data_IF_279745736357
#
_entry.id   IF_279745736357
#
_cell.length_a   1.000
_cell.length_b   1.000
_cell.length_c   1.000
_cell.angle_alpha   90.00
_cell.angle_beta   90.00
_cell.angle_gamma   90.00
#
_symmetry.space_group_name_H-M   'P 1'
#
loop_
_entity.id
_entity.type
_entity.pdbx_description
1 polymer ?
#
# COMPACT_ATOMS: atom_id res chain seq x y z
N UNK A 1 17.94 18.40 -11.33
CA UNK A 1 17.41 17.24 -11.40
C UNK A 1 16.72 17.02 -10.16
N UNK A 2 15.39 17.54 -9.86
CA UNK A 2 15.44 17.26 -8.88
C UNK A 2 14.84 15.66 -8.53
N UNK A 3 15.16 14.62 -7.57
CA UNK A 3 15.55 13.59 -7.03
C UNK A 3 14.33 12.36 -7.50
N UNK A 4 14.46 11.75 -7.92
CA UNK A 4 13.26 10.51 -8.12
C UNK A 4 13.40 9.90 -7.21
N UNK A 5 13.27 9.83 -5.96
CA UNK A 5 13.26 9.56 -4.72
C UNK A 5 12.20 8.78 -4.29
N UNK A 6 12.20 8.25 -3.02
CA UNK A 6 11.18 7.26 -2.43
C UNK A 6 10.40 8.73 -1.76
N UNK A 7 8.76 8.61 -1.69
CA UNK A 7 8.79 9.98 -0.30
C UNK A 7 7.22 8.75 -0.12
N UNK A 8 6.70 8.95 1.05
CA UNK A 8 5.51 8.89 1.72
C UNK A 8 5.01 9.98 2.23
N UNK A 9 3.95 10.69 2.02
CA UNK A 9 2.77 11.36 3.16
C UNK A 9 1.93 10.73 3.48
N UNK A 10 2.08 10.62 5.06
CA UNK A 10 0.21 9.81 5.78
C UNK A 10 -0.05 11.07 6.18
N UNK A 11 -1.47 11.22 6.07
CA UNK A 11 -2.15 12.04 7.22
C UNK A 11 -3.39 11.57 7.58
N UNK A 12 -4.13 12.12 8.59
CA UNK A 12 -5.85 12.16 8.54
C UNK A 12 -6.20 12.68 7.73
N UNK A 13 -7.54 12.87 7.58
CA UNK A 13 -8.24 13.75 7.14
C UNK A 13 -9.53 13.80 7.96
N UNK A 14 -9.77 14.99 8.65
CA UNK A 14 -10.44 15.95 9.81
C UNK A 14 -12.38 15.49 9.92
N UNK A 15 -12.74 15.06 8.48
CA UNK A 15 -14.19 15.21 7.94
C UNK A 15 -14.60 13.38 7.68
N UNK A 16 -13.24 12.67 7.71
CA UNK A 16 -13.72 11.53 8.34
C UNK A 16 -12.76 10.38 9.41
N UNK A 17 -12.60 10.68 10.23
CA UNK A 17 -12.31 10.36 11.71
C UNK A 17 -12.06 8.49 11.24
N UNK A 18 -11.00 8.30 12.08
CA UNK A 18 -11.12 6.71 11.66
C UNK A 18 -10.42 6.39 10.51
N UNK A 19 -9.99 7.46 9.84
CA UNK A 19 -9.47 7.16 8.29
C UNK A 19 -7.52 7.45 8.26
N UNK A 20 -6.93 6.95 7.74
CA UNK A 20 -5.82 6.95 7.92
C UNK A 20 -5.24 6.73 6.21
N UNK A 21 -4.43 8.42 5.37
CA UNK A 21 -4.55 8.24 4.28
C UNK A 21 -3.10 7.86 4.48
N UNK A 22 -2.71 7.33 2.93
CA UNK A 22 -1.08 7.03 2.43
C UNK A 22 -1.24 7.79 1.09
N UNK A 23 0.18 8.26 0.24
CA UNK A 23 0.47 8.63 -0.51
C UNK A 23 1.36 8.56 -0.50
N UNK A 24 2.31 6.99 -1.07
CA UNK A 24 3.53 7.10 -1.51
C UNK A 24 4.13 6.77 -2.90
N UNK A 25 5.18 6.80 -2.63
CA UNK A 25 6.38 6.64 -4.46
C UNK A 25 7.32 5.42 -3.64
N UNK A 26 7.44 4.23 -3.88
CA UNK A 26 8.09 3.59 -3.80
C UNK A 26 8.85 2.96 -5.30
N UNK A 27 10.05 2.63 -4.92
CA UNK A 27 10.95 2.31 -6.01
C UNK A 27 11.65 1.03 -5.52
N UNK A 28 12.31 0.91 -4.39
CA UNK A 28 12.32 -0.54 -3.74
C UNK A 28 12.34 -0.76 -2.17
N UNK A 29 10.88 -0.28 -2.19
CA UNK A 29 10.81 -0.99 -1.01
C UNK A 29 10.38 -1.87 -0.95
N UNK A 30 10.71 -2.86 -0.05
CA UNK A 30 10.09 -4.17 0.59
C UNK A 30 9.43 -3.98 1.62
N UNK A 31 8.29 -4.58 1.99
CA UNK A 31 7.51 -4.59 3.49
C UNK A 31 7.48 -6.11 3.98
N UNK A 32 8.15 -6.03 5.19
CA UNK A 32 8.26 -7.37 5.54
C UNK A 32 7.31 -7.74 5.80
N UNK A 33 7.00 -9.21 5.61
CA UNK A 33 5.34 -10.08 6.26
C UNK A 33 4.77 -9.36 7.96
N UNK A 34 3.70 -8.75 7.79
CA UNK A 34 3.63 -8.29 8.79
C UNK A 34 1.18 -8.83 8.53
N UNK A 35 0.73 -8.49 9.90
CA UNK A 35 -0.96 -8.19 9.74
C UNK A 35 -1.23 -6.64 10.29
N UNK A 36 -2.34 -6.28 10.45
CA UNK A 36 -2.88 -5.21 10.71
C UNK A 36 -4.51 -4.93 11.40
N UNK A 37 -5.38 -4.53 12.42
CA UNK A 37 -6.13 -5.02 12.67
C UNK A 37 -7.43 -3.91 11.90
N UNK A 38 -7.02 -3.40 10.37
CA UNK A 38 -7.91 -2.71 9.90
C UNK A 38 -7.55 -3.06 8.25
N UNK A 39 -9.02 -2.78 7.82
CA UNK A 39 -8.88 -3.23 5.94
C UNK A 39 -7.99 -2.01 5.47
N UNK A 40 -7.12 -2.19 4.34
CA UNK A 40 -6.61 -1.38 3.21
C UNK A 40 -7.11 -1.58 1.88
N UNK A 41 -7.44 -0.47 1.93
CA UNK A 41 -7.53 -0.31 -0.03
C UNK A 41 -6.48 0.59 -0.58
N UNK A 42 -5.75 -0.03 -1.52
CA UNK A 42 -4.25 0.65 -1.98
C UNK A 42 -4.96 1.20 -3.27
N UNK A 43 -4.57 1.83 -4.04
CA UNK A 43 -4.82 2.12 -5.46
C UNK A 43 -3.94 2.34 -6.15
N UNK A 44 -3.02 2.01 -7.12
CA UNK A 44 -1.95 1.58 -7.77
C UNK A 44 -1.99 2.78 -8.80
N UNK A 45 -1.14 3.85 -8.86
CA UNK A 45 -1.46 5.04 -9.65
C UNK A 45 -0.57 5.00 -10.62
N UNK A 46 0.46 4.30 -10.62
CA UNK A 46 1.64 4.06 -11.49
C UNK A 46 2.66 2.95 -11.03
N UNK A 47 2.86 2.28 -11.93
CA UNK A 47 3.92 1.21 -12.00
C UNK A 47 2.84 -0.02 -11.80
N UNK A 48 4.23 -0.82 -10.83
CA UNK A 48 3.18 -2.12 -10.41
C UNK A 48 3.51 -2.28 -8.72
N UNK A 49 2.77 -2.63 -7.64
CA UNK A 49 2.91 -3.22 -6.24
C UNK A 49 2.73 -4.51 -6.68
N UNK A 50 3.98 -5.55 -6.00
CA UNK A 50 4.10 -6.76 -6.02
C UNK A 50 3.90 -7.61 -4.39
N UNK A 51 3.38 -8.23 -4.12
CA UNK A 51 2.65 -8.14 -2.59
C UNK A 51 2.40 -9.65 -2.57
N UNK A 52 2.52 -10.34 -1.52
CA UNK A 52 2.60 -11.36 -1.09
C UNK A 52 1.28 -12.01 -0.55
N UNK A 53 0.21 -11.93 -1.29
CA UNK A 53 -1.06 -12.28 -0.53
C UNK A 53 -1.90 -13.77 -0.63
N UNK A 54 -2.21 -14.59 0.37
CA UNK A 54 -2.78 -15.84 0.25
C UNK A 54 -1.85 -17.00 0.04
N UNK A 55 -1.07 -16.89 -0.06
CA UNK A 55 -0.12 -17.98 -0.24
C UNK A 55 0.92 -17.69 -1.84
N UNK A 56 0.33 -16.39 -2.32
CA UNK A 56 1.45 -16.53 -3.91
C UNK A 56 1.86 -14.78 -3.65
N UNK A 57 2.66 -14.25 -4.59
CA UNK A 57 2.71 -13.33 -5.21
C UNK A 57 1.64 -12.95 -6.36
N UNK A 58 1.04 -12.04 -5.56
CA UNK A 58 0.04 -10.99 -6.53
C UNK A 58 0.62 -9.68 -6.98
N UNK A 59 0.58 -9.11 -7.88
CA UNK A 59 0.85 -8.44 -9.34
C UNK A 59 -0.03 -7.53 -9.53
N UNK A 60 -0.33 -6.04 -8.74
CA UNK A 60 -1.27 -4.97 -8.91
C UNK A 60 -0.48 -4.10 -9.90
N UNK A 61 -0.82 -3.79 -11.15
CA UNK A 61 -0.35 -2.70 -11.96
C UNK A 61 -1.41 -1.25 -11.89
N UNK A 62 -0.86 -0.77 -12.63
CA UNK A 62 -1.27 0.83 -12.65
C UNK A 62 -3.17 0.58 -13.16
N UNK A 63 -4.29 1.47 -12.54
CA UNK A 63 -5.30 0.97 -12.08
C UNK A 63 -6.30 -0.07 -11.36
N UNK A 64 -5.81 -0.85 -11.44
CA UNK A 64 -5.28 -1.77 -10.29
C UNK A 64 -6.01 -1.11 -8.33
N UNK A 65 -6.91 -1.76 -8.20
CA UNK A 65 -7.22 -1.48 -6.44
C UNK A 65 -6.60 -3.46 -5.86
N UNK A 66 -5.61 -3.10 -4.58
CA UNK A 66 -5.18 -4.25 -3.63
C UNK A 66 -6.28 -3.82 -2.48
N UNK A 67 -6.37 -5.31 -2.05
CA UNK A 67 -7.50 -5.36 -1.01
C UNK A 67 -7.00 -6.22 0.08
N UNK A 68 -6.97 -5.57 1.34
CA UNK A 68 -6.22 -6.39 2.45
C UNK A 68 -7.31 -6.40 3.39
N UNK A 69 -7.90 -7.52 4.01
CA UNK A 69 -8.88 -7.97 5.36
C UNK A 69 -7.94 -7.62 6.38
N UNK A 70 -8.46 -7.54 7.69
CA UNK A 70 -8.10 -7.39 9.28
C UNK A 70 -7.70 -8.85 9.71
N UNK A 71 -6.27 -8.76 9.86
CA UNK A 71 -5.98 -10.22 10.29
C UNK A 71 -5.12 -11.25 9.70
N UNK A 72 -5.00 -10.53 8.29
CA UNK A 72 -4.45 -11.33 6.43
C UNK A 72 -3.46 -11.21 6.80
N UNK A 73 -2.38 -12.27 6.85
CA UNK A 73 -0.81 -11.89 6.79
C UNK A 73 -0.28 -11.46 5.10
N UNK A 74 0.55 -10.67 5.24
CA UNK A 74 0.73 -10.18 3.76
C UNK A 74 2.35 -9.35 3.92
N UNK A 75 3.16 -8.90 2.61
CA UNK A 75 3.73 -8.30 2.77
C UNK A 75 3.58 -6.82 2.19
N UNK A 76 3.87 -6.31 1.08
CA UNK A 76 3.67 -4.85 0.65
C UNK A 76 2.01 -4.44 0.53
#
# INVERSE_FOLDING_TARGET
MAGSGERARHWRYAELPGVDLLRARYVRKTFVRHTHEHFVIAAIADGVEVFHHQGADEYAGAGALALVNPDTAHTG
#
